data_IF_420881829993
#
_entry.id   IF_420881829993
#
_cell.length_a   1.000
_cell.length_b   1.000
_cell.length_c   1.000
_cell.angle_alpha   90.00
_cell.angle_beta   90.00
_cell.angle_gamma   90.00
#
_symmetry.space_group_name_H-M   'P 1'
#
loop_
_entity.id
_entity.type
_entity.pdbx_description
1 polymer ?
#
# COMPACT_ATOMS: atom_id res chain seq x y z
N UNK A 1 -7.78 22.96 20.03
CA UNK A 1 -7.08 22.11 20.90
C UNK A 1 -6.54 20.84 19.07
N UNK A 2 -8.43 20.94 18.48
CA UNK A 2 -8.03 19.62 17.12
C UNK A 2 -6.99 20.13 16.04
N UNK A 3 -6.41 21.59 15.71
CA UNK A 3 -4.97 21.62 15.03
C UNK A 3 -4.20 21.38 15.50
N UNK A 4 -3.35 21.16 16.70
CA UNK A 4 -2.46 20.87 17.76
C UNK A 4 -2.30 18.93 17.17
N UNK A 5 -3.55 18.54 17.56
CA UNK A 5 -3.48 16.76 17.55
C UNK A 5 -3.12 16.77 16.47
N UNK A 6 -3.80 17.22 15.30
CA UNK A 6 -3.65 17.08 13.68
C UNK A 6 -2.54 17.16 13.66
N UNK A 7 -1.54 18.00 14.00
CA UNK A 7 0.32 18.32 13.23
C UNK A 7 1.08 17.34 14.00
N UNK A 8 0.63 17.36 15.56
CA UNK A 8 1.08 15.83 15.93
C UNK A 8 0.69 14.25 15.37
N UNK A 9 0.09 14.24 15.18
CA UNK A 9 -0.24 12.82 13.75
C UNK A 9 0.46 12.84 13.00
N UNK A 10 0.26 14.20 12.05
CA UNK A 10 1.33 13.70 11.02
C UNK A 10 2.71 13.91 11.20
N UNK A 11 3.39 14.03 12.10
CA UNK A 11 4.85 14.38 12.36
C UNK A 11 4.86 13.16 12.79
N UNK A 12 4.51 12.37 13.73
CA UNK A 12 4.26 11.25 14.13
C UNK A 12 4.28 9.95 12.95
N UNK A 13 3.43 10.18 12.18
CA UNK A 13 3.53 9.36 10.70
C UNK A 13 5.01 9.56 10.32
N UNK A 14 5.49 10.78 9.84
CA UNK A 14 6.57 11.05 9.34
C UNK A 14 8.07 10.58 10.43
N UNK A 15 7.98 10.30 11.65
CA UNK A 15 8.78 9.76 12.25
C UNK A 15 9.18 8.50 12.25
N UNK A 16 7.89 7.49 11.98
CA UNK A 16 7.99 6.98 11.99
C UNK A 16 8.20 5.79 10.70
N UNK A 17 7.61 6.87 9.37
CA UNK A 17 8.21 6.44 8.46
C UNK A 17 9.82 6.50 7.65
N UNK A 18 10.14 7.76 8.70
CA UNK A 18 11.78 7.70 8.73
C UNK A 18 12.75 6.59 9.34
N UNK A 19 11.67 6.21 10.13
CA UNK A 19 11.99 5.10 10.98
C UNK A 19 12.02 3.66 10.36
N UNK A 20 11.17 3.60 9.82
CA UNK A 20 11.10 2.20 8.63
C UNK A 20 11.63 2.81 7.28
N UNK A 21 12.21 3.94 7.15
CA UNK A 21 13.24 3.59 5.66
C UNK A 21 14.33 4.06 6.44
N UNK A 22 14.77 4.25 7.72
CA UNK A 22 16.54 4.43 8.24
C UNK A 22 17.29 3.71 8.36
N UNK A 23 16.00 2.42 8.79
CA UNK A 23 16.98 0.85 8.68
C UNK A 23 16.51 -0.17 8.49
N UNK A 24 17.33 -0.73 7.28
CA UNK A 24 17.11 -1.95 6.61
C UNK A 24 16.36 -2.96 7.09
N UNK A 25 16.54 -3.72 8.38
CA UNK A 25 16.44 -4.91 9.19
C UNK A 25 15.36 -4.38 10.45
N UNK A 26 15.41 -3.44 10.96
CA UNK A 26 14.41 -2.64 11.92
C UNK A 26 13.05 -2.17 10.97
N UNK A 27 13.17 -1.57 10.17
CA UNK A 27 11.84 -1.42 9.22
C UNK A 27 10.70 -2.73 8.88
N UNK A 28 11.99 -3.44 8.30
CA UNK A 28 11.39 -4.97 7.70
C UNK A 28 10.66 -6.15 9.25
N UNK A 29 11.45 -5.90 10.31
CA UNK A 29 10.73 -6.31 11.14
C UNK A 29 9.48 -5.82 11.74
N UNK A 30 9.54 -4.04 11.80
CA UNK A 30 8.22 -3.63 12.33
C UNK A 30 6.93 -3.99 11.37
N UNK A 31 6.79 -4.19 9.64
CA UNK A 31 6.32 -4.25 8.92
C UNK A 31 6.11 -5.72 8.84
N UNK A 32 6.48 -6.33 9.42
CA UNK A 32 6.06 -7.85 9.92
C UNK A 32 5.48 -8.11 11.28
N UNK A 33 5.91 -7.04 12.25
CA UNK A 33 4.93 -7.36 13.14
C UNK A 33 3.89 -6.51 12.98
N UNK A 34 3.39 -5.18 12.99
CA UNK A 34 2.55 -4.70 12.20
C UNK A 34 1.80 -5.00 11.67
N UNK A 35 1.89 -6.26 10.93
CA UNK A 35 1.10 -7.02 9.96
C UNK A 35 0.89 -8.49 10.66
N UNK A 36 1.18 -8.99 11.71
CA UNK A 36 0.82 -10.01 12.81
C UNK A 36 0.07 -9.10 13.76
N UNK A 37 0.30 -7.91 14.09
CA UNK A 37 -0.76 -7.55 14.97
C UNK A 37 -1.91 -7.28 14.30
N UNK A 38 -2.19 -6.62 13.40
CA UNK A 38 -3.54 -6.46 12.00
C UNK A 38 -4.02 -8.18 12.18
N UNK A 39 -3.27 -9.22 11.81
CA UNK A 39 -3.84 -10.69 11.54
C UNK A 39 -4.29 -10.78 13.30
N UNK A 40 -3.92 -10.62 14.41
CA UNK A 40 -4.17 -10.97 15.78
C UNK A 40 -5.73 -10.40 15.84
N UNK A 41 -5.78 -8.61 15.54
CA UNK A 41 -7.12 -8.32 15.37
C UNK A 41 -8.02 -8.95 14.68
N UNK A 42 -7.99 -9.09 13.09
CA UNK A 42 -8.58 -9.05 12.22
C UNK A 42 -9.11 -11.07 11.66
N UNK A 43 -8.90 -11.78 13.21
CA UNK A 43 -8.83 -13.61 13.23
C UNK A 43 -10.36 -14.02 12.51
N UNK A 44 -11.09 -13.53 11.71
CA UNK A 44 -12.54 -13.86 11.55
C UNK A 44 -12.42 -13.89 10.21
N UNK A 45 -11.84 -13.11 9.41
CA UNK A 45 -12.27 -13.23 8.05
C UNK A 45 -10.89 -13.76 7.20
N UNK A 46 -11.12 -14.90 6.58
CA UNK A 46 -11.04 -15.65 5.06
C UNK A 46 -9.67 -15.21 4.68
N UNK A 47 -8.42 -15.42 4.51
CA UNK A 47 -7.75 -14.38 3.48
C UNK A 47 -7.83 -15.20 2.39
N UNK A 48 -7.82 -14.64 0.89
CA UNK A 48 -7.91 -14.89 -0.32
C UNK A 48 -6.27 -14.19 -0.44
N UNK A 49 -5.77 -15.46 -1.30
CA UNK A 49 -4.27 -14.56 -1.96
C UNK A 49 -3.67 -13.71 -1.98
N UNK A 50 -3.25 -12.59 -2.02
CA UNK A 50 -2.77 -11.03 -2.25
C UNK A 50 -3.80 -10.18 -1.87
N UNK A 51 -3.45 -10.14 -0.08
CA UNK A 51 -3.96 -9.27 0.42
C UNK A 51 -2.85 -8.03 0.67
N UNK A 52 -3.78 -7.18 0.89
CA UNK A 52 -2.93 -5.31 1.24
C UNK A 52 -3.44 -5.14 2.56
N UNK A 53 -2.75 -4.22 3.50
CA UNK A 53 -2.66 -4.08 4.91
C UNK A 53 -2.53 -2.06 4.53
N UNK A 54 -3.45 -1.55 4.94
CA UNK A 54 -3.15 -0.28 5.29
C UNK A 54 -2.27 0.24 6.31
N UNK A 55 -1.40 0.76 6.39
CA UNK A 55 -0.43 1.26 7.11
C UNK A 55 -0.47 2.75 7.93
N UNK A 56 -1.18 3.41 6.73
CA UNK A 56 -1.36 4.54 6.71
C UNK A 56 -2.16 5.21 5.52
N UNK A 57 -2.59 6.75 5.96
CA UNK A 57 -3.44 7.52 4.75
C UNK A 57 -2.17 7.15 3.66
N UNK A 58 -1.12 7.36 3.35
CA UNK A 58 -0.11 7.73 1.93
C UNK A 58 0.49 6.06 2.17
N UNK A 59 0.65 5.03 3.08
CA UNK A 59 0.81 3.80 2.67
C UNK A 59 0.58 2.63 3.02
N UNK A 60 0.61 1.28 1.99
CA UNK A 60 -0.18 0.40 2.37
C UNK A 60 1.29 -0.71 1.82
N UNK A 61 0.95 -1.96 2.40
CA UNK A 61 1.95 -3.07 2.06
C UNK A 61 0.82 -4.21 1.64
N UNK A 62 1.04 -4.87 0.75
CA UNK A 62 0.97 -5.77 0.04
C UNK A 62 1.74 -7.22 0.00
N UNK A 63 1.07 -8.04 0.61
CA UNK A 63 2.06 -9.03 0.75
C UNK A 63 1.20 -10.20 0.31
N UNK A 64 2.01 -11.04 -0.24
CA UNK A 64 1.75 -12.60 -0.92
C UNK A 64 2.18 -13.75 -0.93
N UNK A 65 1.55 -14.73 -1.04
CA UNK A 65 2.48 -16.44 -0.60
C UNK A 65 3.52 -16.45 -1.71
N UNK A 66 3.56 -16.12 -2.51
CA UNK A 66 4.09 -16.44 -4.21
C UNK A 66 4.94 -15.55 -3.97
N UNK A 67 6.53 -16.52 -4.60
CA UNK A 67 8.06 -15.81 -4.88
C UNK A 67 8.02 -15.00 -5.50
N UNK A 68 7.38 -13.71 -6.21
CA UNK A 68 7.86 -12.82 -7.13
C UNK A 68 7.60 -11.31 -6.56
N UNK A 69 9.26 -10.78 -6.64
CA UNK A 69 9.63 -9.68 -6.44
C UNK A 69 9.47 -8.72 -7.69
N UNK A 70 8.80 -9.78 -8.96
CA UNK A 70 8.55 -9.33 -9.80
C UNK A 70 7.72 -8.16 -10.16
N UNK A 71 6.62 -8.38 -9.30
CA UNK A 71 5.39 -7.32 -9.33
C UNK A 71 5.78 -5.80 -8.74
N UNK A 72 6.83 -5.63 -8.09
CA UNK A 72 7.36 -4.19 -7.39
C UNK A 72 8.64 -4.44 -8.34
N UNK A 73 9.41 -4.93 -9.24
CA UNK A 73 9.91 -4.52 -10.21
C UNK A 73 8.98 -3.84 -11.45
N UNK A 74 7.51 -4.75 -11.90
CA UNK A 74 7.22 -4.39 -12.75
C UNK A 74 6.37 -2.67 -12.71
N UNK A 75 6.09 -2.48 -11.24
CA UNK A 75 5.03 -1.15 -11.07
C UNK A 75 6.67 -0.17 -11.11
N UNK A 76 7.80 -0.18 -10.43
CA UNK A 76 8.75 0.74 -10.99
C UNK A 76 9.09 0.32 -13.10
N UNK A 77 8.64 -0.26 -13.78
CA UNK A 77 9.22 -0.29 -14.99
C UNK A 77 7.50 0.31 -15.38
N UNK A 78 6.65 0.09 -15.02
CA UNK A 78 5.48 0.71 -15.93
C UNK A 78 5.56 2.39 -15.41
N UNK A 79 5.41 2.80 -14.48
CA UNK A 79 5.58 4.23 -13.82
C UNK A 79 6.33 5.07 -14.81
N UNK A 80 7.38 4.18 -15.55
CA UNK A 80 8.57 5.14 -16.46
C UNK A 80 7.45 5.48 -17.35
N UNK A 81 6.29 4.92 -17.85
CA UNK A 81 5.85 5.04 -19.63
C UNK A 81 4.70 4.80 -19.34
N UNK A 82 4.07 5.38 -18.23
CA UNK A 82 2.57 5.73 -18.28
C UNK A 82 2.23 7.01 -17.53
N UNK A 83 1.22 7.81 -18.04
CA UNK A 83 0.82 9.27 -17.13
C UNK A 83 -0.40 8.71 -16.09
N UNK A 84 -0.38 7.52 -15.91
CA UNK A 84 -1.64 7.13 -14.80
C UNK A 84 -0.88 6.73 -13.64
N UNK A 85 -1.31 7.24 -12.46
CA UNK A 85 -0.61 6.84 -11.43
C UNK A 85 -0.37 5.36 -10.86
N UNK A 86 0.77 5.08 -10.74
CA UNK A 86 1.15 3.79 -10.34
C UNK A 86 2.34 4.12 -9.01
N UNK A 87 1.59 2.78 -7.70
CA UNK A 87 1.95 3.12 -6.49
C UNK A 87 3.77 2.91 -6.51
N UNK A 88 4.61 4.41 -6.17
CA UNK A 88 5.74 4.13 -5.41
C UNK A 88 6.03 2.86 -4.88
N UNK A 89 7.04 2.30 -5.16
CA UNK A 89 7.41 0.92 -4.52
C UNK A 89 8.62 1.80 -3.23
N UNK A 90 8.65 1.69 -2.09
CA UNK A 90 9.89 2.16 -1.16
C UNK A 90 10.84 1.26 -0.88
N UNK A 91 9.54 -0.20 -0.88
CA UNK A 91 10.61 -1.54 -0.32
C UNK A 91 9.92 -2.58 -0.81
N UNK A 92 11.24 -3.42 -1.31
CA UNK A 92 10.27 -4.95 -1.20
C UNK A 92 11.22 -5.96 -0.98
N UNK A 93 10.39 -6.93 -0.55
CA UNK A 93 11.17 -7.98 0.39
C UNK A 93 10.67 -9.36 1.00
N UNK A 94 11.92 -10.49 0.58
CA UNK A 94 11.11 -11.82 1.04
C UNK A 94 11.71 -11.79 2.49
N UNK A 95 10.78 -12.48 3.57
CA UNK A 95 10.61 -12.88 4.79
C UNK A 95 9.83 -14.01 4.96
N UNK A 96 10.31 -14.98 5.55
CA UNK A 96 9.76 -16.44 5.94
C UNK A 96 9.04 -16.82 4.73
N UNK A 97 9.74 -16.95 3.56
CA UNK A 97 8.71 -17.34 2.04
C UNK A 97 7.75 -16.37 1.28
N UNK A 98 7.49 -15.40 2.28
CA UNK A 98 6.59 -14.72 1.62
C UNK A 98 7.44 -13.21 1.51
N UNK A 99 6.58 -12.37 0.53
CA UNK A 99 7.21 -11.26 0.05
C UNK A 99 6.37 -10.34 0.25
N UNK A 100 7.00 -9.30 0.58
CA UNK A 100 6.64 -8.16 1.10
C UNK A 100 6.70 -6.86 0.14
N UNK A 101 5.95 -6.02 -0.08
CA UNK A 101 5.92 -4.47 -1.00
C UNK A 101 5.37 -3.97 -0.07
N UNK A 102 6.65 -2.50 -0.09
CA UNK A 102 5.88 -2.02 1.02
C UNK A 102 5.87 -0.55 -0.38
N UNK A 103 4.50 0.31 -0.07
CA UNK A 103 4.32 1.08 -1.31
C UNK A 103 3.27 2.26 -1.12
N UNK A 104 2.92 3.10 -1.86
CA UNK A 104 2.43 4.23 -1.92
C UNK A 104 0.77 3.93 -1.74
N UNK A 105 -0.10 4.38 -0.86
CA UNK A 105 -1.33 4.22 -0.84
C UNK A 105 -2.13 4.84 -2.43
N UNK A 106 -2.34 4.89 -3.49
CA UNK A 106 -3.15 5.61 -4.16
C UNK A 106 -4.57 6.02 -3.56
N UNK A 107 -5.14 7.32 -3.69
CA UNK A 107 -6.40 7.53 -3.52
C UNK A 107 -7.17 7.38 -4.61
N UNK A 108 -8.39 7.21 -3.95
CA UNK A 108 -9.10 6.74 -4.96
C UNK A 108 -10.59 6.23 -4.74
N UNK A 109 -11.36 5.62 -5.64
CA UNK A 109 -13.05 4.59 -5.58
C UNK A 109 -12.13 3.63 -6.87
N UNK A 110 -12.41 3.03 -6.47
CA UNK A 110 -12.36 1.23 -7.55
C UNK A 110 -13.90 1.51 -8.84
N UNK A 111 -13.56 1.78 -9.47
CA UNK A 111 -14.35 2.33 -11.13
C UNK A 111 -15.74 1.11 -10.54
N UNK A 112 -15.66 -0.08 -9.75
CA UNK A 112 -16.48 -0.55 -10.14
C UNK A 112 -17.56 -0.33 -8.95
N UNK A 113 -17.55 0.50 -8.09
CA UNK A 113 -18.15 1.14 -6.89
C UNK A 113 -19.39 2.22 -7.76
N UNK A 114 -18.73 2.92 -9.17
CA UNK A 114 -19.58 3.83 -9.76
C UNK A 114 -19.94 4.35 -11.24
N UNK A 115 -19.40 2.82 -11.41
CA UNK A 115 -19.27 2.60 -12.97
C UNK A 115 -20.64 2.95 -13.96
N UNK A 116 -21.39 2.26 -12.80
CA UNK A 116 -22.96 2.61 -13.99
C UNK A 116 -23.65 3.64 -13.61
N UNK A 117 -23.16 4.59 -12.42
CA UNK A 117 -23.76 5.99 -12.24
C UNK A 117 -22.79 6.63 -13.32
N UNK A 118 -21.83 6.71 -14.11
CA UNK A 118 -21.13 7.27 -14.56
C UNK A 118 -22.09 7.88 -15.75
N UNK A 119 -21.83 9.36 -16.15
CA UNK A 119 -21.99 9.70 -17.63
C UNK A 119 -21.66 8.94 -19.00
N UNK A 120 -22.38 8.94 -19.98
CA UNK A 120 -21.65 8.30 -21.11
C UNK A 120 -20.35 8.92 -21.79
N UNK A 121 -20.04 10.34 -21.41
CA UNK A 121 -18.95 11.18 -21.74
C UNK A 121 -17.96 10.85 -20.80
N UNK A 122 -18.09 10.57 -19.56
CA UNK A 122 -16.98 10.26 -18.55
C UNK A 122 -16.78 8.93 -18.94
N UNK A 123 -17.10 7.78 -19.21
CA UNK A 123 -17.31 6.33 -19.79
C UNK A 123 -16.30 6.50 -20.79
N UNK A 124 -16.31 7.49 -22.16
CA UNK A 124 -16.27 7.21 -22.96
C UNK A 124 -14.47 7.66 -23.14
N UNK A 125 -14.17 8.78 -22.26
CA UNK A 125 -12.77 9.29 -22.02
C UNK A 125 -12.05 8.43 -20.73
N UNK A 126 -12.76 7.22 -20.19
CA UNK A 126 -12.05 5.84 -19.74
C UNK A 126 -11.43 5.02 -20.99
N UNK A 127 -12.45 4.61 -21.66
CA UNK A 127 -12.03 3.79 -22.63
C UNK A 127 -11.74 3.76 -23.97
N UNK A 128 -11.40 5.77 -24.20
CA UNK A 128 -10.52 5.99 -25.53
C UNK A 128 -9.47 6.44 -25.10
#
# INVERSE_FOLDING_TARGET
MASVLRRKAADRGKSLLDMILKERKFARSIVVLVFKATRLRLSRTSHKPGSVVLISAKICVKFNSFKRLAEAEAMVYVSRWTSIPVPRVYSAFEYKQRVYIVMERIHGQPLSVDWVQRSSTSKAKILE
#
